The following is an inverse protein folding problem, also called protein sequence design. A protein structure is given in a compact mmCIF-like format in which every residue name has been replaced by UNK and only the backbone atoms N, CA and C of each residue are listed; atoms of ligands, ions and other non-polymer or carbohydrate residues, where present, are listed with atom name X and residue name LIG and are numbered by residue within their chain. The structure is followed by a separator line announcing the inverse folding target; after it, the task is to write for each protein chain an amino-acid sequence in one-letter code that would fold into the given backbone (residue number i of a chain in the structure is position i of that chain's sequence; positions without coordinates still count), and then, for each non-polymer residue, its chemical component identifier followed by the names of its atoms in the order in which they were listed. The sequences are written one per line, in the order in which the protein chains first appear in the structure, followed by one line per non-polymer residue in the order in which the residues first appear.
data_IF_640559482563
#
_entry.id   IF_640559482563
#
_cell.length_a   1.000
_cell.length_b   1.000
_cell.length_c   1.000
_cell.angle_alpha   90.00
_cell.angle_beta   90.00
_cell.angle_gamma   90.00
#
_symmetry.space_group_name_H-M   'P 1'
#
loop_
_entity.id
_entity.type
_entity.pdbx_description
1 polymer ?
#
# COMPACT_ATOMS: atom_id res chain seq x y z
N UNK A 1 -7.37 -3.82 -6.76
CA UNK A 1 -6.46 -3.63 -5.36
C UNK A 1 -5.38 -2.60 -5.58
N UNK A 2 -4.41 -3.59 -6.14
CA UNK A 2 -2.95 -3.34 -6.58
C UNK A 2 -2.89 -2.69 -7.18
N UNK A 3 -3.39 -1.78 -8.34
CA UNK A 3 -3.47 -0.64 -9.22
C UNK A 3 -4.26 0.41 -8.34
N UNK A 4 -4.94 0.40 -6.99
CA UNK A 4 -5.62 1.85 -6.32
C UNK A 4 -4.06 2.32 -5.48
N UNK A 5 -2.93 1.39 -4.81
CA UNK A 5 -2.41 1.37 -4.00
C UNK A 5 -1.00 1.77 -4.55
N UNK A 6 -0.79 1.37 -5.91
CA UNK A 6 0.08 2.01 -7.08
C UNK A 6 -0.35 3.61 -7.06
N UNK A 7 -1.10 3.99 -7.34
CA UNK A 7 -1.96 5.42 -7.43
C UNK A 7 -1.81 6.37 -6.94
N UNK A 8 -2.25 5.61 -5.58
CA UNK A 8 -2.31 6.74 -4.10
C UNK A 8 -0.54 6.80 -3.76
N UNK A 9 0.04 5.93 -4.23
CA UNK A 9 1.59 5.97 -3.46
C UNK A 9 2.16 6.92 -4.49
N UNK A 10 2.40 6.66 -5.77
CA UNK A 10 2.58 6.93 -6.95
C UNK A 10 2.26 8.82 -6.74
N UNK A 11 1.31 9.25 -6.30
CA UNK A 11 1.11 10.70 -5.89
C UNK A 11 1.31 11.14 -5.22
N UNK A 12 1.95 10.32 -4.06
CA UNK A 12 2.61 10.88 -2.57
C UNK A 12 4.15 11.15 -2.40
N UNK A 13 4.81 9.94 -3.29
CA UNK A 13 6.23 9.99 -3.39
C UNK A 13 6.98 11.10 -3.99
N UNK A 14 8.45 10.96 -4.37
CA UNK A 14 9.59 11.79 -5.20
C UNK A 14 10.37 11.24 -6.09
N UNK A 15 9.95 9.80 -5.80
CA UNK A 15 10.09 8.53 -7.03
C UNK A 15 9.34 7.36 -7.16
N UNK A 16 8.32 8.06 -8.35
CA UNK A 16 7.32 7.22 -8.70
C UNK A 16 7.70 6.00 -9.17
N UNK A 17 8.38 6.05 -9.91
CA UNK A 17 8.95 5.35 -10.60
C UNK A 17 9.76 3.85 -10.40
N UNK A 18 10.00 4.45 -8.70
CA UNK A 18 10.57 3.21 -7.82
C UNK A 18 9.49 2.44 -7.26
N UNK A 19 8.37 2.66 -7.64
CA UNK A 19 7.19 2.27 -6.72
C UNK A 19 6.74 0.78 -7.46
N UNK A 20 6.60 0.12 -6.68
CA UNK A 20 6.74 -1.58 -6.92
C UNK A 20 5.46 -1.95 -5.54
N UNK A 21 4.65 -2.86 -6.10
CA UNK A 21 3.68 -3.68 -5.52
C UNK A 21 3.43 -5.14 -5.44
N UNK A 22 3.57 -6.16 -4.99
CA UNK A 22 3.31 -7.42 -5.08
C UNK A 22 2.45 -7.68 -4.41
N UNK A 23 1.16 -8.48 -5.00
CA UNK A 23 0.01 -9.22 -4.76
C UNK A 23 0.06 -10.59 -4.40
N UNK A 24 0.06 -10.84 -3.05
CA UNK A 24 -0.63 -12.19 -3.02
C UNK A 24 -1.92 -12.50 -2.45
N UNK A 25 -2.26 -13.44 -2.97
CA UNK A 25 -3.57 -13.90 -2.47
C UNK A 25 -3.69 -15.40 -2.19
N UNK A 26 -4.50 -15.72 -0.87
CA UNK A 26 -4.57 -16.63 -0.47
C UNK A 26 -6.29 -16.81 0.04
N UNK A 27 -6.72 -17.82 0.67
CA UNK A 27 -8.18 -18.01 0.62
C UNK A 27 -8.75 -17.07 1.53
N UNK A 28 -9.37 -16.08 1.27
CA UNK A 28 -10.28 -15.06 1.95
C UNK A 28 -9.15 -14.15 2.40
N UNK A 29 -8.33 -14.17 2.01
CA UNK A 29 -6.92 -12.98 2.15
C UNK A 29 -5.90 -12.64 1.02
N UNK A 30 -5.71 -10.75 0.90
CA UNK A 30 -4.89 -10.60 -0.03
C UNK A 30 -3.54 -9.51 0.60
N UNK A 31 -2.60 -10.22 0.28
CA UNK A 31 -1.55 -9.13 1.06
C UNK A 31 -0.66 -8.61 0.05
N UNK A 32 -0.57 -7.42 0.35
CA UNK A 32 0.16 -6.39 -0.46
C UNK A 32 1.49 -5.79 -0.20
N UNK A 33 2.47 -6.48 -0.92
CA UNK A 33 3.97 -5.89 -0.68
C UNK A 33 3.93 -4.79 -1.28
N UNK A 34 4.42 -3.71 -0.75
CA UNK A 34 4.62 -2.00 -0.79
C UNK A 34 6.50 -1.95 -0.73
N UNK A 35 6.62 -1.45 -2.21
CA UNK A 35 8.05 -0.93 -2.09
C UNK A 35 8.55 0.17 -2.96
N UNK A 36 9.13 1.06 -2.11
CA UNK A 36 9.42 2.54 -2.87
C UNK A 36 10.81 2.49 -2.29
N UNK A 37 11.22 3.86 -3.08
CA UNK A 37 12.88 4.35 -3.36
C UNK A 37 13.50 3.88 -1.66
N UNK A 38 14.29 4.38 -1.40
CA UNK A 38 14.88 4.62 -0.13
C UNK A 38 14.70 6.00 0.77
N UNK A 39 14.52 6.63 -0.46
CA UNK A 39 14.54 8.14 0.18
C UNK A 39 12.95 8.15 0.43
N UNK A 40 11.93 7.75 -0.03
CA UNK A 40 10.86 7.64 -0.07
C UNK A 40 10.43 6.99 1.31
N UNK A 41 11.16 5.78 1.49
CA UNK A 41 10.58 5.09 2.83
C UNK A 41 10.58 6.08 3.52
N UNK A 42 11.14 7.03 3.89
CA UNK A 42 11.20 7.78 5.00
C UNK A 42 9.88 8.51 5.35
N UNK A 43 9.21 8.99 4.11
CA UNK A 43 8.08 9.29 3.71
C UNK A 43 6.65 8.87 4.13
N UNK A 44 6.69 7.23 3.78
CA UNK A 44 6.07 6.56 3.68
C UNK A 44 5.63 6.07 4.85
N UNK A 45 6.60 5.55 5.82
CA UNK A 45 6.80 5.28 7.42
C UNK A 45 7.00 6.31 8.56
N UNK A 46 7.46 7.18 7.93
CA UNK A 46 7.78 8.57 8.59
C UNK A 46 6.38 9.05 8.87
N UNK A 47 6.40 10.92 9.66
CA UNK A 47 5.46 11.43 9.86
C UNK A 47 4.20 10.42 10.71
N UNK A 48 4.46 9.72 11.64
CA UNK A 48 3.37 9.16 11.82
C UNK A 48 2.86 8.09 11.21
N UNK A 49 3.55 7.79 10.01
CA UNK A 49 2.59 6.63 8.99
C UNK A 49 1.63 7.26 8.45
N UNK A 50 1.42 8.25 8.28
CA UNK A 50 0.30 9.13 7.38
C UNK A 50 -0.06 8.07 6.11
N UNK A 51 0.84 8.08 5.42
CA UNK A 51 1.09 7.32 4.42
C UNK A 51 0.50 6.03 4.01
N UNK A 52 0.99 5.19 5.06
CA UNK A 52 0.63 3.90 5.36
C UNK A 52 -0.86 3.69 5.65
N UNK A 53 -0.89 4.92 7.16
CA UNK A 53 -2.22 4.77 7.27
C UNK A 53 -3.35 4.96 6.63
N UNK A 54 -3.07 6.46 5.73
CA UNK A 54 -3.97 6.42 4.29
C UNK A 54 -4.59 5.09 3.43
N UNK A 55 -3.50 4.53 3.37
CA UNK A 55 -3.31 3.40 2.31
C UNK A 55 -4.01 2.35 2.83
N UNK A 56 -3.79 2.02 4.38
CA UNK A 56 -4.66 0.97 4.62
C UNK A 56 -5.76 1.08 4.90
N UNK A 57 -6.07 2.47 5.31
CA UNK A 57 -8.18 2.57 5.35
C UNK A 57 -8.41 2.35 4.05
N UNK A 58 -7.91 2.85 3.17
CA UNK A 58 -8.36 2.37 1.44
C UNK A 58 -8.60 1.03 1.62
N UNK A 59 -7.02 -0.02 1.84
CA UNK A 59 -7.59 -1.17 1.63
C UNK A 59 -9.13 -2.13 2.47
N UNK A 60 -8.75 -1.63 3.44
CA UNK A 60 -9.49 -2.08 4.95
C UNK A 60 -10.96 -1.72 4.09
N UNK A 61 -11.41 -0.83 3.44
CA UNK A 61 -12.57 -0.44 2.96
C UNK A 61 -12.98 -0.98 1.62
N UNK A 62 -11.95 -1.19 0.58
CA UNK A 62 -12.42 -2.12 -0.13
C UNK A 62 -12.38 -3.12 0.21
N UNK A 63 -11.44 -4.06 0.88
CA UNK A 63 -11.63 -5.38 1.60
C UNK A 63 -13.13 -5.56 2.24
N UNK A 64 -13.42 -5.16 3.12
CA UNK A 64 -14.80 -4.84 3.49
C UNK A 64 -16.02 -5.51 2.36
N UNK A 65 -16.38 -4.16 1.17
CA UNK A 65 -16.47 -4.60 0.32
C UNK A 65 -16.82 -6.28 -0.55
N UNK A 66 -15.69 -6.79 -0.55
CA UNK A 66 -15.79 -7.83 -1.13
C UNK A 66 -15.66 -9.09 0.33
N UNK A 67 -15.73 -8.81 1.27
CA UNK A 67 -15.52 -9.47 2.14
C UNK A 67 -14.23 -10.28 2.37
N UNK A 68 -13.56 -9.59 1.91
CA UNK A 68 -11.66 -9.73 1.78
C UNK A 68 -11.13 -9.22 3.12
N UNK A 69 -9.99 -10.01 3.74
CA UNK A 69 -8.97 -9.54 4.33
C UNK A 69 -8.20 -8.73 3.53
N UNK A 70 -7.65 -7.56 3.71
CA UNK A 70 -6.55 -7.06 3.08
C UNK A 70 -5.45 -6.77 3.84
N UNK A 71 -4.26 -7.02 4.08
CA UNK A 71 -3.05 -6.63 4.74
C UNK A 71 -2.02 -5.81 3.59
N UNK A 72 -1.12 -4.85 4.14
CA UNK A 72 -0.30 -3.81 3.81
C UNK A 72 1.04 -4.42 4.27
N UNK A 73 2.26 -4.42 3.86
CA UNK A 73 3.39 -4.95 3.96
C UNK A 73 4.33 -3.65 3.65
N UNK A 74 5.36 -3.11 4.11
CA UNK A 74 6.08 -1.81 3.37
C UNK A 74 7.81 -2.87 3.62
N UNK A 75 8.01 -3.12 2.45
CA UNK A 75 9.76 -3.86 2.48
C UNK A 75 10.45 -2.92 2.21
#
# INVERSE_FOLDING_TARGET
MKERVIDIVKALVDNPDEVTVEETRKKGEIILKLSVSQEDMGKVIGKQGRIAKAIRTVLKSAGNKEHLKVSLEIV
#
